data_IF_335070477507
#
_entry.id   IF_335070477507
#
_cell.length_a   1.000
_cell.length_b   1.000
_cell.length_c   1.000
_cell.angle_alpha   90.00
_cell.angle_beta   90.00
_cell.angle_gamma   90.00
#
_symmetry.space_group_name_H-M   'P 1'
#
loop_
_entity.id
_entity.type
_entity.pdbx_description
1 polymer ?
#
# COMPACT_ATOMS: atom_id res chain seq x y z
N UNK A 1 -5.57 5.87 -3.02
CA UNK A 1 -5.49 4.37 -3.60
C UNK A 1 -4.30 4.53 -5.11
N UNK A 2 -3.84 5.35 -5.63
CA UNK A 2 -2.93 4.93 -6.54
C UNK A 2 -1.75 4.14 -5.75
N UNK A 3 -1.18 4.34 -4.90
CA UNK A 3 -0.47 3.89 -4.24
C UNK A 3 -0.52 2.06 -3.85
N UNK A 4 -1.72 1.99 -3.67
CA UNK A 4 -2.10 0.66 -3.08
C UNK A 4 -2.18 -0.47 -4.64
N UNK A 5 -3.05 0.55 -5.58
CA UNK A 5 -2.65 -0.12 -6.92
C UNK A 5 -1.36 -0.61 -6.86
N UNK A 6 -0.81 0.24 -7.28
CA UNK A 6 0.66 -0.27 -8.01
C UNK A 6 1.26 -1.17 -7.28
N UNK A 7 1.02 -1.30 -5.85
CA UNK A 7 1.59 -2.54 -4.99
C UNK A 7 1.26 -3.69 -5.23
N UNK A 8 0.08 -3.85 -5.11
CA UNK A 8 -1.01 -4.97 -6.33
C UNK A 8 -0.58 -5.76 -7.18
N UNK A 9 -0.26 -4.54 -8.18
CA UNK A 9 0.54 -4.58 -9.58
C UNK A 9 1.62 -5.63 -9.75
N UNK A 10 2.61 -4.41 -8.57
CA UNK A 10 3.82 -5.28 -8.54
C UNK A 10 3.67 -6.46 -7.99
N UNK A 11 3.15 -6.71 -7.36
CA UNK A 11 3.40 -8.33 -6.41
C UNK A 11 2.47 -9.12 -7.35
N UNK A 12 1.12 -8.86 -8.22
CA UNK A 12 0.76 -9.61 -9.47
C UNK A 12 2.03 -9.66 -9.91
N UNK A 13 2.97 -8.57 -10.63
CA UNK A 13 3.74 -9.15 -11.51
C UNK A 13 4.83 -9.98 -11.57
N UNK A 14 5.24 -10.64 -9.92
CA UNK A 14 5.54 -11.31 -9.19
C UNK A 14 6.93 -10.19 -8.93
N UNK A 15 6.94 -9.39 -8.31
CA UNK A 15 7.76 -8.41 -7.61
C UNK A 15 7.63 -9.07 -5.70
N UNK A 16 8.96 -9.20 -5.73
CA UNK A 16 9.47 -9.71 -4.39
C UNK A 16 9.33 -8.72 -3.41
N UNK A 17 9.44 -7.61 -3.69
CA UNK A 17 9.34 -6.06 -2.79
C UNK A 17 9.20 -5.31 -3.34
N UNK A 18 8.85 -3.87 -2.55
CA UNK A 18 8.50 -2.85 -3.68
C UNK A 18 8.77 -1.72 -2.50
N UNK A 19 9.67 -0.37 -3.00
CA UNK A 19 10.20 0.41 -2.10
C UNK A 19 9.44 1.76 -2.66
N UNK A 20 8.90 2.35 -1.26
CA UNK A 20 8.03 3.95 -1.68
C UNK A 20 8.53 4.91 -0.89
N UNK A 21 9.40 6.12 -1.61
CA UNK A 21 10.11 6.88 -0.87
C UNK A 21 9.23 7.85 -0.49
N UNK A 22 8.73 8.98 -1.70
CA UNK A 22 8.43 10.25 -1.63
C UNK A 22 6.58 10.43 -1.16
N UNK A 23 6.26 8.67 -1.39
CA UNK A 23 4.38 8.71 -1.27
C UNK A 23 4.62 8.29 0.25
N UNK A 24 5.33 7.99 1.24
CA UNK A 24 5.37 7.31 2.44
C UNK A 24 5.82 8.64 3.39
N UNK A 25 6.58 9.73 2.40
CA UNK A 25 7.13 10.92 3.72
C UNK A 25 6.23 11.97 3.24
N UNK A 26 5.17 11.97 2.16
CA UNK A 26 4.19 13.27 2.06
C UNK A 26 2.70 12.95 2.52
N UNK A 27 2.67 11.53 2.94
CA UNK A 27 1.23 10.67 3.11
C UNK A 27 0.47 11.80 4.76
N UNK A 28 -0.16 12.28 5.22
CA UNK A 28 -0.72 13.06 5.70
C UNK A 28 -0.71 11.64 6.86
N UNK A 29 -0.81 10.55 7.03
CA UNK A 29 -0.74 9.35 8.27
C UNK A 29 0.41 8.21 7.65
N UNK A 30 1.74 8.78 7.51
CA UNK A 30 2.37 7.76 6.90
C UNK A 30 2.50 6.23 7.68
N UNK A 31 2.49 5.99 8.85
CA UNK A 31 2.00 4.85 9.72
C UNK A 31 0.68 4.30 8.78
N UNK A 32 -0.45 4.65 8.98
CA UNK A 32 -1.42 4.23 8.21
C UNK A 32 -1.14 3.48 6.99
N UNK A 33 -0.73 4.54 5.72
CA UNK A 33 -0.13 4.18 4.44
C UNK A 33 0.81 2.99 4.66
N UNK A 34 1.99 2.86 5.73
CA UNK A 34 2.93 1.67 5.78
C UNK A 34 1.72 0.88 6.26
N UNK A 35 0.70 0.71 6.97
CA UNK A 35 -0.20 -0.78 7.21
C UNK A 35 -0.91 -1.00 6.19
N UNK A 36 -1.41 -0.18 5.67
CA UNK A 36 -2.14 -0.43 4.32
C UNK A 36 -1.09 -1.10 3.01
N UNK A 37 -0.09 -0.66 2.79
CA UNK A 37 0.71 -1.35 2.11
C UNK A 37 1.53 -2.84 2.33
N UNK A 38 1.21 -2.57 3.67
CA UNK A 38 1.41 -4.34 4.42
C UNK A 38 0.25 -5.07 4.19
N UNK A 39 -0.72 -4.80 4.14
CA UNK A 39 -2.12 -5.68 4.15
C UNK A 39 -2.17 -5.79 2.84
N UNK A 40 -1.74 -4.72 1.68
CA UNK A 40 -1.65 -5.06 0.25
C UNK A 40 -0.51 -6.29 0.10
N UNK A 41 0.82 -5.77 0.54
CA UNK A 41 1.53 -6.60 -0.28
C UNK A 41 2.03 -8.42 0.21
N UNK A 42 1.94 -8.28 1.79
CA UNK A 42 1.45 -9.50 2.44
C UNK A 42 0.34 -10.45 2.50
N UNK A 43 -0.31 -9.72 3.30
CA UNK A 43 -2.18 -10.40 3.31
C UNK A 43 -3.08 -10.65 2.34
N UNK A 44 -2.79 -10.00 0.91
CA UNK A 44 -3.43 -9.87 -0.43
C UNK A 44 -4.68 -9.28 -0.44
N UNK A 45 -4.93 -8.64 0.89
CA UNK A 45 -5.43 -7.37 0.70
C UNK A 45 -6.40 -6.62 -0.86
N UNK A 46 -7.78 -6.26 -1.51
CA UNK A 46 -7.71 -5.36 -2.53
C UNK A 46 -7.34 -4.32 -2.11
N UNK A 47 -6.65 -3.34 -2.99
CA UNK A 47 -6.40 -1.86 -2.17
C UNK A 47 -7.80 -1.55 -2.37
N UNK A 48 -8.69 -1.55 -2.84
CA UNK A 48 -9.99 -0.57 -2.19
C UNK A 48 -10.40 -1.27 -0.53
N UNK A 49 -10.25 -2.19 -0.28
CA UNK A 49 -10.39 -2.24 1.11
C UNK A 49 -9.20 -1.67 1.91
N UNK A 50 -8.16 -2.21 1.54
CA UNK A 50 -7.19 -1.32 2.03
C UNK A 50 -7.22 0.28 2.16
N UNK A 51 -7.81 1.23 1.75
CA UNK A 51 -7.81 2.58 1.60
C UNK A 51 -8.88 2.54 2.93
N UNK A 52 -9.72 2.07 3.62
CA UNK A 52 -10.14 2.13 4.93
C UNK A 52 -9.09 2.46 6.30
N UNK A 53 -8.17 1.89 6.27
CA UNK A 53 -7.06 2.25 6.83
C UNK A 53 -6.14 3.57 6.90
N UNK A 54 -6.64 3.98 5.83
CA UNK A 54 -6.22 5.52 6.01
C UNK A 54 -6.19 6.42 6.54
N UNK A 55 -8.32 6.21 6.84
CA UNK A 55 -8.77 6.95 7.18
C UNK A 55 -9.15 7.19 9.12
N UNK A 56 -8.46 6.02 10.12
CA UNK A 56 -8.67 5.57 11.01
C UNK A 56 -7.64 6.66 12.14
#
# INVERSE_FOLDING_TARGET
LAVLQKAADSVSQGARGIIFGRNIFMADNPPALISALNAVINDGVEPQQAVAMLGS
#
